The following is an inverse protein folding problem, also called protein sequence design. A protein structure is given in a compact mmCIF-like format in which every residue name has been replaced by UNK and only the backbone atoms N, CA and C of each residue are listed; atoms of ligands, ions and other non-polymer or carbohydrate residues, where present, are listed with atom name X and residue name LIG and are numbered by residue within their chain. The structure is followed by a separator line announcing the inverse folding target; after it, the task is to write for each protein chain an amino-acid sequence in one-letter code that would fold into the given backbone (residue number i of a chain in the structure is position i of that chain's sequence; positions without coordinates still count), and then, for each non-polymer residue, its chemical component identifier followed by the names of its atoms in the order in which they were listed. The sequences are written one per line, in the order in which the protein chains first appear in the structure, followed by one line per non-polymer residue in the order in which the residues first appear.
data_IF_639437944010
#
_entry.id   IF_639437944010
#
_cell.length_a   1.000
_cell.length_b   1.000
_cell.length_c   1.000
_cell.angle_alpha   90.00
_cell.angle_beta   90.00
_cell.angle_gamma   90.00
#
_symmetry.space_group_name_H-M   'P 1'
#
loop_
_entity.id
_entity.type
_entity.pdbx_description
1 polymer ?
#
# COMPACT_ATOMS: atom_id res chain seq x y z
N UNK A 1 -16.87 -2.25 -6.48
CA UNK A 1 -17.33 -2.64 -7.58
C UNK A 1 -16.12 -1.76 -8.11
N UNK A 2 -15.50 -2.33 -9.49
CA UNK A 2 -14.60 -1.43 -10.53
C UNK A 2 -15.49 -0.44 -11.19
N UNK A 3 -14.48 0.68 -11.07
CA UNK A 3 -15.47 1.64 -11.84
C UNK A 3 -14.68 2.45 -13.11
N UNK A 4 -13.48 2.22 -12.85
CA UNK A 4 -12.54 2.21 -14.38
C UNK A 4 -11.41 1.44 -14.52
N UNK A 5 -10.78 0.80 -15.72
CA UNK A 5 -9.86 -0.31 -15.74
C UNK A 5 -8.27 0.92 -15.85
N UNK A 6 -7.53 0.37 -15.55
CA UNK A 6 -6.27 0.60 -15.81
C UNK A 6 -5.88 0.66 -17.62
N UNK A 7 -5.20 1.74 -17.18
CA UNK A 7 -4.86 2.43 -18.71
C UNK A 7 -3.26 2.18 -19.03
N UNK A 8 -2.64 1.06 -19.58
CA UNK A 8 -1.08 1.05 -19.43
C UNK A 8 -0.25 0.56 -18.67
N UNK A 9 0.67 -0.12 -18.20
CA UNK A 9 1.52 -0.11 -17.84
C UNK A 9 1.79 0.25 -16.21
N UNK A 10 1.74 1.71 -16.28
CA UNK A 10 1.73 2.06 -15.04
C UNK A 10 0.68 2.96 -15.14
N UNK A 11 -0.22 1.99 -14.66
CA UNK A 11 -1.70 2.44 -13.94
C UNK A 11 -2.08 1.39 -12.86
N UNK A 12 -3.29 1.62 -12.34
CA UNK A 12 -4.31 1.25 -11.36
C UNK A 12 -6.01 0.93 -11.86
N UNK A 13 -6.35 0.10 -11.68
CA UNK A 13 -7.93 0.33 -11.83
C UNK A 13 -7.92 0.80 -10.58
N UNK A 14 -9.70 1.79 -10.70
CA UNK A 14 -10.40 2.19 -9.73
C UNK A 14 -11.76 1.61 -9.22
N UNK A 15 -11.44 1.14 -8.19
CA UNK A 15 -12.39 1.08 -7.43
C UNK A 15 -14.06 2.19 -6.78
N UNK A 16 -15.04 1.74 -6.58
CA UNK A 16 -15.66 2.60 -5.98
C UNK A 16 -15.68 2.72 -4.45
N UNK A 17 -15.66 3.82 -4.29
CA UNK A 17 -15.13 4.21 -2.55
C UNK A 17 -16.53 4.59 -1.82
N UNK A 18 -17.55 4.44 -2.34
CA UNK A 18 -18.94 4.63 -2.09
C UNK A 18 -19.74 4.25 -2.60
N UNK A 19 -20.73 3.57 -1.54
CA UNK A 19 -22.04 3.22 -2.20
C UNK A 19 -22.65 4.57 -3.09
N UNK A 20 -23.56 4.14 -4.19
CA UNK A 20 -24.48 5.36 -4.41
C UNK A 20 -24.73 4.92 -6.61
N UNK A 21 -25.34 6.19 -6.86
CA UNK A 21 -25.07 6.17 -8.45
C UNK A 21 -24.01 7.11 -9.05
N UNK A 22 -23.00 6.28 -10.11
CA UNK A 22 -23.07 7.76 -11.31
C UNK A 22 -23.58 8.20 -11.74
N UNK A 23 -23.38 9.41 -11.24
CA UNK A 23 -24.02 10.96 -11.75
C UNK A 23 -23.42 11.25 -13.50
N UNK A 24 -22.13 11.57 -13.39
CA UNK A 24 -21.49 11.91 -14.77
C UNK A 24 -20.20 11.61 -14.78
N UNK A 25 -19.04 11.25 -15.38
CA UNK A 25 -18.17 11.21 -16.48
C UNK A 25 -17.65 12.44 -16.90
N UNK A 26 -16.85 13.07 -16.41
CA UNK A 26 -16.34 14.67 -16.97
C UNK A 26 -14.76 15.04 -16.60
N UNK A 27 -14.37 16.16 -17.11
CA UNK A 27 -12.97 16.64 -17.10
C UNK A 27 -13.19 17.09 -15.51
N UNK A 28 -12.20 16.79 -14.72
CA UNK A 28 -11.89 17.85 -13.31
C UNK A 28 -10.49 18.29 -13.11
N UNK A 29 -10.20 19.50 -12.95
CA UNK A 29 -9.02 20.25 -12.41
C UNK A 29 -8.61 19.58 -11.32
N UNK A 30 -6.99 19.07 -11.62
CA UNK A 30 -6.47 18.18 -10.90
C UNK A 30 -5.70 19.40 -9.78
N UNK A 31 -5.37 19.21 -8.71
CA UNK A 31 -4.39 20.14 -7.39
C UNK A 31 -3.42 20.99 -9.02
N UNK A 32 -2.84 19.75 -9.70
CA UNK A 32 -1.92 20.42 -10.32
C UNK A 32 -2.04 21.09 -11.73
N UNK A 33 -3.20 21.63 -11.64
CA UNK A 33 -3.67 22.38 -13.00
C UNK A 33 -4.05 21.66 -14.02
N UNK A 34 -3.72 20.48 -14.10
CA UNK A 34 -4.16 19.50 -15.45
C UNK A 34 -5.83 18.80 -15.28
N UNK A 35 -5.94 18.42 -16.81
CA UNK A 35 -7.74 18.16 -16.41
C UNK A 35 -7.67 16.47 -16.48
N UNK A 36 -8.40 15.91 -15.79
CA UNK A 36 -8.40 14.95 -15.82
C UNK A 36 -9.88 13.87 -16.27
N UNK A 37 -10.13 12.83 -16.78
CA UNK A 37 -11.04 12.31 -16.44
C UNK A 37 -11.90 11.87 -15.06
N UNK A 38 -12.85 12.19 -14.35
CA UNK A 38 -13.39 11.96 -13.50
C UNK A 38 -14.85 11.68 -13.15
N UNK A 39 -15.07 10.16 -11.77
CA UNK A 39 -16.13 9.95 -12.03
C UNK A 39 -17.07 10.19 -10.87
N UNK A 40 -18.04 11.27 -11.01
CA UNK A 40 -19.36 11.29 -9.95
C UNK A 40 -20.00 10.83 -9.64
N UNK A 41 -20.17 10.30 -8.40
CA UNK A 41 -20.49 9.12 -7.72
C UNK A 41 -21.59 10.22 -6.90
N UNK A 42 -22.82 10.23 -6.78
CA UNK A 42 -23.72 10.38 -5.61
C UNK A 42 -24.14 9.49 -5.10
N UNK A 43 -23.40 9.53 -3.55
CA UNK A 43 -24.01 8.74 -2.27
C UNK A 43 -25.09 8.71 -2.04
N UNK A 44 -25.46 7.02 -1.40
CA UNK A 44 -26.83 6.96 -1.09
C UNK A 44 -26.67 6.97 0.80
N UNK A 45 -25.33 7.17 1.04
CA UNK A 45 -25.33 7.20 2.91
C UNK A 45 -25.10 6.33 3.29
N UNK A 46 -25.31 4.84 2.62
CA UNK A 46 -25.33 3.49 3.82
C UNK A 46 -24.04 3.28 3.55
N UNK A 47 -23.00 3.44 2.43
CA UNK A 47 -21.58 2.66 2.39
C UNK A 47 -21.58 1.06 2.60
N UNK A 48 -22.35 0.71 1.66
CA UNK A 48 -22.52 -0.45 1.66
C UNK A 48 -21.88 -1.22 0.65
N UNK A 49 -21.20 -2.28 1.55
CA UNK A 49 -19.86 -3.01 0.49
C UNK A 49 -20.83 -4.07 -0.67
N UNK A 50 -19.89 -3.81 -1.82
CA UNK A 50 -20.41 -4.98 -2.88
C UNK A 50 -20.61 -6.63 -2.52
N UNK A 51 -21.84 -7.06 -2.38
CA UNK A 51 -21.87 -8.34 -2.10
C UNK A 51 -21.00 -9.70 -2.67
N UNK A 52 -20.50 -9.30 -4.02
CA UNK A 52 -19.94 -10.03 -4.85
C UNK A 52 -18.07 -9.85 -4.34
N UNK A 53 -18.27 -8.97 -3.44
CA UNK A 53 -16.30 -9.44 -2.71
C UNK A 53 -15.93 -10.79 -2.84
N UNK A 54 -15.36 -10.97 -3.64
CA UNK A 54 -15.02 -12.39 -2.92
C UNK A 54 -13.40 -11.84 -2.39
N UNK A 55 -12.61 -12.78 -1.46
CA UNK A 55 -11.17 -12.90 -1.49
C UNK A 55 -9.99 -13.72 -2.73
N UNK A 56 -9.33 -12.96 -3.34
CA UNK A 56 -8.30 -13.62 -4.57
C UNK A 56 -7.83 -14.76 -4.16
N UNK A 57 -8.09 -15.86 -4.92
CA UNK A 57 -7.82 -17.10 -4.74
C UNK A 57 -5.74 -16.48 -5.03
N UNK A 58 -4.96 -16.84 -4.15
CA UNK A 58 -3.48 -16.80 -3.81
C UNK A 58 -2.48 -17.94 -3.95
N UNK A 59 -2.18 -18.71 -5.18
CA UNK A 59 -1.59 -19.99 -4.81
C UNK A 59 -0.06 -19.50 -5.46
N UNK A 60 0.62 -18.71 -6.35
CA UNK A 60 1.78 -18.43 -6.84
C UNK A 60 2.03 -17.07 -6.40
N UNK A 61 3.63 -16.54 -6.85
CA UNK A 61 3.83 -14.90 -7.11
C UNK A 61 3.39 -14.69 -8.10
N UNK A 62 2.74 -14.67 -9.32
CA UNK A 62 1.55 -14.62 -10.40
C UNK A 62 0.33 -14.08 -9.82
N UNK A 63 -0.24 -14.62 -9.00
CA UNK A 63 -1.55 -14.56 -8.36
C UNK A 63 -1.48 -13.71 -7.42
N UNK A 64 -0.11 -13.42 -6.70
CA UNK A 64 -0.16 -12.28 -5.69
C UNK A 64 0.15 -11.36 -6.16
N UNK A 65 0.84 -11.19 -7.48
CA UNK A 65 0.89 -9.95 -7.93
C UNK A 65 -0.50 -9.83 -8.72
N UNK A 66 -1.02 -10.57 -9.31
CA UNK A 66 -2.42 -10.25 -10.08
C UNK A 66 -3.13 -9.95 -9.32
N UNK A 67 -3.46 -10.26 -7.86
CA UNK A 67 -3.82 -9.71 -6.61
C UNK A 67 -4.32 -8.44 -6.33
N UNK A 68 -2.65 -8.09 -6.07
CA UNK A 68 -2.00 -6.66 -5.51
C UNK A 68 -2.62 -5.61 -6.80
N UNK A 69 -2.63 -5.73 -8.13
CA UNK A 69 -2.85 -5.21 -9.61
C UNK A 69 -4.33 -4.82 -9.10
N UNK A 70 -5.14 -6.10 -9.55
CA UNK A 70 -7.11 -5.77 -9.39
C UNK A 70 -7.61 -5.38 -7.92
N UNK A 71 -6.27 -5.36 -7.22
CA UNK A 71 -6.88 -4.80 -6.11
C UNK A 71 -6.94 -3.03 -6.31
N UNK A 72 -6.38 -1.91 -7.13
CA UNK A 72 -5.75 -0.99 -7.50
C UNK A 72 -5.31 -0.54 -6.26
N UNK A 73 -4.38 -1.56 -5.59
CA UNK A 73 -3.40 -0.45 -4.72
C UNK A 73 -1.83 0.18 -4.99
N UNK A 74 -2.42 1.41 -4.72
CA UNK A 74 -1.06 2.74 -5.27
C UNK A 74 0.06 2.80 -3.76
N UNK A 75 0.66 3.78 -4.11
CA UNK A 75 1.04 4.18 -2.50
C UNK A 75 0.68 6.01 -2.52
N UNK A 76 0.28 5.70 -0.99
CA UNK A 76 -0.60 7.23 -0.72
C UNK A 76 0.54 7.92 -0.59
N UNK A 77 1.89 7.57 -0.01
CA UNK A 77 2.39 8.82 0.25
C UNK A 77 3.27 9.50 -0.66
N UNK A 78 2.82 9.64 -2.05
CA UNK A 78 3.54 10.27 -3.01
C UNK A 78 2.69 10.06 -4.03
N UNK A 79 3.28 10.01 -5.66
CA UNK A 79 2.89 10.05 -6.79
C UNK A 79 1.97 9.13 -7.09
N UNK A 80 1.09 8.27 -6.17
CA UNK A 80 -0.25 6.95 -6.64
C UNK A 80 0.59 6.40 -7.40
N UNK A 81 1.92 5.72 -7.19
CA UNK A 81 2.98 4.65 -7.86
C UNK A 81 2.06 3.21 -7.59
N UNK A 82 1.97 2.64 -8.76
CA UNK A 82 1.13 0.88 -8.50
C UNK A 82 1.86 0.40 -7.53
N UNK A 83 1.32 -0.38 -6.67
CA UNK A 83 2.45 -1.61 -5.96
C UNK A 83 2.65 -2.66 -6.62
N UNK A 84 1.90 -3.35 -7.36
CA UNK A 84 2.38 -4.34 -8.08
C UNK A 84 3.67 -4.48 -8.89
N UNK A 85 3.84 -2.57 -9.84
CA UNK A 85 4.71 -2.86 -10.20
C UNK A 85 5.83 -3.16 -9.77
N UNK A 86 6.39 -2.43 -8.05
CA UNK A 86 7.30 -2.58 -6.85
C UNK A 86 7.66 -4.09 -6.75
N UNK A 87 6.35 -4.75 -6.73
CA UNK A 87 6.58 -6.05 -6.24
C UNK A 87 6.79 -6.97 -7.05
N UNK A 88 6.90 -6.10 -8.57
CA UNK A 88 7.48 -7.14 -9.53
C UNK A 88 8.47 -6.79 -9.96
N UNK A 89 9.68 -6.84 -9.55
CA UNK A 89 11.11 -6.57 -10.21
C UNK A 89 11.50 -8.10 -10.72
N UNK A 90 12.47 -7.15 -11.79
CA UNK A 90 12.90 -8.11 -13.14
C UNK A 90 14.07 -8.76 -12.49
N UNK A 91 14.73 -8.47 -11.40
CA UNK A 91 15.56 -8.89 -10.89
C UNK A 91 15.30 -9.80 -9.80
N UNK A 92 16.38 -10.87 -9.40
CA UNK A 92 15.53 -11.26 -7.87
C UNK A 92 16.61 -10.64 -6.73
N UNK A 93 15.06 -10.11 -6.00
CA UNK A 93 15.51 -9.56 -4.94
C UNK A 93 15.28 -10.34 -3.70
N UNK A 94 16.04 -10.52 -2.72
CA UNK A 94 16.27 -11.40 -1.75
C UNK A 94 16.08 -10.13 -0.03
N UNK A 95 16.13 -9.05 -0.73
CA UNK A 95 15.91 -8.08 0.61
C UNK A 95 15.03 -7.04 0.47
N UNK A 96 13.83 -6.70 1.64
CA UNK A 96 12.83 -5.66 1.28
C UNK A 96 13.93 -4.19 2.56
N UNK A 97 13.38 -3.33 1.76
CA UNK A 97 14.21 -2.25 2.50
C UNK A 97 13.10 -1.30 3.11
N UNK A 98 12.42 -1.03 4.43
CA UNK A 98 10.88 -0.41 4.78
C UNK A 98 11.85 0.76 5.08
N UNK A 99 11.43 2.00 4.17
CA UNK A 99 11.56 3.69 4.78
C UNK A 99 10.27 3.52 5.68
N UNK A 100 10.59 3.54 6.91
CA UNK A 100 10.17 4.84 8.22
C UNK A 100 10.68 6.06 8.44
N UNK A 101 11.68 6.38 7.62
CA UNK A 101 12.04 7.81 8.37
C UNK A 101 11.20 8.92 8.13
N UNK A 102 10.38 10.10 8.53
CA UNK A 102 9.75 10.70 8.12
C UNK A 102 10.14 12.38 8.21
N UNK A 103 10.97 12.29 7.27
CA UNK A 103 11.76 13.98 7.20
C UNK A 103 10.76 14.80 6.99
N UNK A 104 9.11 15.28 6.78
CA UNK A 104 8.85 16.14 6.68
C UNK A 104 7.88 17.05 8.32
N UNK A 105 8.46 17.94 8.51
CA UNK A 105 8.11 18.18 9.88
C UNK A 105 6.36 18.36 10.19
N UNK A 106 6.14 17.71 11.21
CA UNK A 106 4.82 17.20 12.12
C UNK A 106 3.91 16.62 10.88
N UNK A 107 4.71 15.88 9.89
CA UNK A 107 4.05 14.27 9.82
C UNK A 107 4.57 13.39 10.83
N UNK A 108 3.45 12.77 10.92
CA UNK A 108 3.61 11.58 11.91
C UNK A 108 3.15 10.29 11.90
N UNK A 109 2.32 10.06 10.34
CA UNK A 109 1.66 9.17 9.55
C UNK A 109 2.26 7.91 9.53
N UNK A 110 3.39 8.07 9.18
CA UNK A 110 4.66 6.16 9.31
C UNK A 110 4.54 6.28 10.75
N UNK A 111 4.81 7.05 11.62
CA UNK A 111 5.30 6.63 13.24
C UNK A 111 3.78 5.90 14.00
N UNK A 112 2.51 6.75 13.43
CA UNK A 112 1.15 6.56 14.21
C UNK A 112 0.70 4.64 12.93
N UNK A 113 1.08 5.09 11.92
CA UNK A 113 1.32 3.20 11.13
C UNK A 113 1.92 2.05 11.91
N UNK A 114 2.83 2.33 12.05
CA UNK A 114 4.10 1.44 12.81
C UNK A 114 3.41 0.77 13.98
N UNK A 115 3.11 1.79 15.21
CA UNK A 115 2.61 1.81 15.96
C UNK A 115 1.19 0.79 15.73
N UNK A 116 0.60 1.53 15.72
CA UNK A 116 -1.11 1.14 15.44
C UNK A 116 -1.37 -0.30 14.42
N UNK A 117 -0.90 -0.39 13.69
CA UNK A 117 -0.84 -1.31 12.34
C UNK A 117 0.01 -2.68 12.45
N UNK A 118 1.25 -2.74 13.85
CA UNK A 118 2.31 -3.50 13.88
C UNK A 118 1.78 -5.13 13.72
N UNK A 119 0.85 -5.30 13.65
CA UNK A 119 0.06 -6.76 13.24
C UNK A 119 -0.01 -6.92 11.90
N UNK A 120 -0.67 -5.79 10.97
CA UNK A 120 -0.76 -5.82 9.73
C UNK A 120 0.72 -5.56 8.88
N UNK A 121 1.73 -5.27 9.62
CA UNK A 121 2.90 -4.98 9.23
C UNK A 121 3.76 -6.65 9.06
N UNK A 122 3.35 -6.96 10.19
CA UNK A 122 4.17 -8.35 10.08
C UNK A 122 3.48 -9.18 9.18
N UNK A 123 2.31 -9.04 9.11
CA UNK A 123 1.58 -10.11 7.99
C UNK A 123 1.95 -9.80 6.56
N UNK A 124 2.13 -8.66 6.44
CA UNK A 124 2.72 -7.78 4.93
C UNK A 124 4.10 -8.58 4.79
N UNK A 125 4.80 -8.69 5.94
CA UNK A 125 6.30 -9.31 5.86
C UNK A 125 6.15 -10.74 5.77
N UNK A 126 5.27 -11.62 5.97
CA UNK A 126 4.98 -12.99 5.48
C UNK A 126 4.42 -13.13 4.41
N UNK A 127 3.96 -12.13 3.47
CA UNK A 127 2.93 -11.95 2.68
C UNK A 127 4.74 -12.07 0.89
N UNK A 128 5.25 -10.89 2.07
CA UNK A 128 6.83 -10.65 0.79
C UNK A 128 7.82 -12.05 1.16
N UNK A 129 7.96 -12.40 2.37
CA UNK A 129 8.59 -13.91 2.64
C UNK A 129 7.89 -14.99 1.50
N UNK A 130 6.76 -15.50 1.53
CA UNK A 130 6.16 -16.36 0.59
C UNK A 130 6.09 -15.85 -0.60
N UNK A 131 5.63 -15.33 -1.09
CA UNK A 131 5.37 -14.89 -2.63
C UNK A 131 6.20 -14.15 -3.20
N UNK A 132 7.25 -13.20 -2.47
CA UNK A 132 8.30 -12.75 -3.50
C UNK A 132 9.49 -13.44 -3.08
N UNK A 133 10.02 -13.95 -1.86
CA UNK A 133 11.18 -14.41 -1.93
C UNK A 133 11.62 -14.11 -1.08
N UNK A 134 11.34 -13.15 -0.69
CA UNK A 134 12.61 -12.00 0.30
C UNK A 134 13.00 -12.77 1.67
N UNK A 135 14.08 -12.97 2.25
CA UNK A 135 14.67 -13.20 3.01
C UNK A 135 15.16 -12.44 4.07
N UNK A 136 15.33 -11.24 3.97
CA UNK A 136 15.89 -10.07 4.79
C UNK A 136 15.06 -8.80 4.32
N UNK A 137 14.74 -8.11 5.95
CA UNK A 137 13.90 -6.85 5.88
C UNK A 137 14.75 -5.75 6.88
N UNK A 138 14.63 -4.95 6.67
CA UNK A 138 15.33 -3.95 7.12
C UNK A 138 14.18 -2.65 7.43
N UNK A 139 14.12 -2.02 8.53
CA UNK A 139 13.33 -0.97 9.26
C UNK A 139 13.97 0.06 9.63
N UNK A 140 13.91 1.42 8.58
CA UNK A 140 14.89 1.94 8.79
C UNK A 140 13.96 2.99 9.45
N UNK A 141 14.20 3.44 10.78
CA UNK A 141 13.25 4.43 11.59
C UNK A 141 14.04 5.62 12.08
N UNK A 142 14.30 6.71 12.51
CA UNK A 142 14.44 7.98 12.62
C UNK A 142 14.66 7.80 14.42
N UNK A 143 15.75 8.16 15.34
CA UNK A 143 15.74 7.98 16.34
C UNK A 143 15.12 8.93 17.19
N UNK A 144 14.51 9.83 16.54
CA UNK A 144 13.57 11.51 17.31
C UNK A 144 11.90 9.93 17.42
N UNK A 145 12.25 8.75 17.09
CA UNK A 145 10.75 8.33 17.18
C UNK A 145 10.79 6.62 18.28
N UNK A 146 11.02 7.10 18.93
CA UNK A 146 11.40 6.09 20.21
C UNK A 146 10.28 5.20 20.34
N UNK A 147 8.94 5.67 20.48
CA UNK A 147 7.71 4.73 20.36
C UNK A 147 7.66 3.57 19.35
N UNK A 148 7.94 4.08 18.19
CA UNK A 148 7.59 3.51 16.69
C UNK A 148 8.63 2.24 16.67
N UNK A 149 10.22 2.95 17.53
CA UNK A 149 11.46 1.73 17.22
C UNK A 149 11.01 0.91 18.00
N UNK A 150 10.63 0.77 19.58
CA UNK A 150 10.40 -0.20 20.59
C UNK A 150 9.31 -1.00 19.51
N UNK A 151 7.92 -0.60 18.83
CA UNK A 151 6.95 -1.78 18.90
C UNK A 151 7.91 -2.61 17.53
N UNK A 152 8.38 -1.78 16.45
CA UNK A 152 9.19 -2.56 15.76
C UNK A 152 10.39 -3.60 16.01
N UNK A 153 10.86 -3.22 16.97
CA UNK A 153 11.71 -4.18 17.80
C UNK A 153 11.12 -5.34 18.14
N UNK A 154 10.10 -5.08 18.99
CA UNK A 154 9.08 -6.25 19.71
C UNK A 154 8.82 -7.16 18.22
N UNK A 155 8.68 -6.91 17.22
CA UNK A 155 8.04 -7.16 15.77
C UNK A 155 9.18 -7.82 15.63
N UNK A 156 10.46 -7.38 15.31
CA UNK A 156 11.90 -8.07 14.60
C UNK A 156 12.10 -9.19 15.98
N UNK A 157 12.06 -9.01 17.07
CA UNK A 157 12.12 -10.03 18.03
C UNK A 157 11.83 -11.84 18.06
N UNK A 158 10.32 -11.37 17.24
CA UNK A 158 9.78 -12.57 16.62
C UNK A 158 9.85 -13.41 14.97
N UNK A 159 10.42 -12.49 14.47
CA UNK A 159 11.09 -12.70 13.35
C UNK A 159 12.54 -12.38 12.83
N UNK A 160 13.39 -13.18 12.94
CA UNK A 160 14.69 -13.56 12.36
C UNK A 160 15.35 -12.80 11.13
N UNK A 161 14.45 -12.78 10.46
CA UNK A 161 14.60 -12.26 8.60
C UNK A 161 14.19 -10.73 9.40
N UNK A 162 13.95 -10.13 10.00
CA UNK A 162 13.26 -8.57 10.49
C UNK A 162 14.67 -8.01 11.11
N UNK A 163 15.35 -6.93 10.65
CA UNK A 163 15.81 -5.67 11.52
C UNK A 163 15.26 -4.71 11.74
N UNK A 164 15.46 -3.81 12.61
CA UNK A 164 15.17 -2.32 12.91
C UNK A 164 16.94 -1.95 12.98
N UNK A 165 17.04 -0.62 11.58
CA UNK A 165 17.89 0.42 12.23
C UNK A 165 17.63 1.73 12.73
N UNK A 166 18.13 2.03 12.96
CA UNK A 166 17.88 3.69 13.86
C UNK A 166 18.91 4.71 13.08
N UNK A 167 17.88 5.74 12.36
CA UNK A 167 18.83 6.65 11.64
C UNK A 167 18.89 7.77 12.56
N UNK A 168 19.74 8.81 11.84
CA UNK A 168 20.23 9.95 12.28
C UNK A 168 18.89 10.98 12.17
N UNK A 169 18.51 11.69 13.16
CA UNK A 169 17.45 12.45 12.13
C UNK A 169 17.57 14.04 12.14
#
# INVERSE_FOLDING_TARGET
QLIAEQNGFISSPVHASISGTVKKIEEALTSQGTYVPAITIESDGLMTADENIVPPAVNSREDFISAVKNSGIVGLGGAGFPTYVKLDPKQNVDTLIINGAECEPYITSDSYTMISKAALISQFFELMKKYIGIKKIIIGIEKNKPDAIEVMEKLAESDPAVTVKTLPS
#
